data_IF_469955340110
#
_entry.id   IF_469955340110
#
_cell.length_a   1.000
_cell.length_b   1.000
_cell.length_c   1.000
_cell.angle_alpha   90.00
_cell.angle_beta   90.00
_cell.angle_gamma   90.00
#
_symmetry.space_group_name_H-M   'P 1'
#
loop_
_entity.id
_entity.type
_entity.pdbx_description
1 polymer ?
#
# COMPACT_ATOMS: atom_id res chain seq x y z
N UNK A 1 -13.91 12.43 -20.75
CA UNK A 1 -13.97 12.28 -19.25
C UNK A 1 -12.71 10.77 -19.70
N UNK A 2 -11.37 10.88 -19.18
CA UNK A 2 -10.85 9.50 -19.58
C UNK A 2 -10.79 8.88 -18.39
N UNK A 3 -11.65 7.67 -18.94
CA UNK A 3 -11.56 6.69 -17.80
C UNK A 3 -10.01 5.61 -18.20
N UNK A 4 -9.02 5.68 -16.45
CA UNK A 4 -8.38 4.96 -16.72
C UNK A 4 -8.23 3.57 -16.98
N UNK A 5 -7.87 3.13 -17.91
CA UNK A 5 -7.41 1.35 -18.20
C UNK A 5 -6.76 1.05 -16.97
N UNK A 6 -6.76 0.39 -16.16
CA UNK A 6 -5.77 -0.67 -15.42
C UNK A 6 -5.74 -1.89 -15.61
N UNK A 7 -4.96 -2.29 -16.40
CA UNK A 7 -4.89 -3.90 -16.98
C UNK A 7 -3.69 -4.64 -16.40
N UNK A 8 -3.89 -5.32 -15.21
CA UNK A 8 -3.63 -6.03 -14.07
C UNK A 8 -3.27 -8.02 -15.17
N UNK A 9 -2.36 -7.78 -15.08
CA UNK A 9 -2.04 -9.43 -15.92
C UNK A 9 -0.86 -9.98 -14.98
N UNK A 10 -1.97 -10.94 -14.27
CA UNK A 10 -1.78 -11.58 -13.41
C UNK A 10 -1.04 -12.97 -13.84
N UNK A 11 0.46 -12.93 -13.80
CA UNK A 11 1.55 -13.89 -14.22
C UNK A 11 1.83 -14.59 -13.27
N UNK A 12 1.49 -15.84 -12.32
CA UNK A 12 1.81 -16.52 -11.20
C UNK A 12 0.64 -16.33 -10.32
N UNK A 13 0.48 -18.24 -9.78
CA UNK A 13 -0.05 -18.25 -8.63
C UNK A 13 0.06 -17.39 -7.21
N UNK A 14 -0.67 -16.49 -7.12
CA UNK A 14 -1.00 -15.58 -5.76
C UNK A 14 -1.54 -16.22 -4.99
N UNK A 15 -1.45 -16.17 -3.81
CA UNK A 15 -2.03 -17.40 -2.46
C UNK A 15 -3.43 -16.59 -2.72
N UNK A 16 -4.16 -17.54 -1.66
CA UNK A 16 -5.41 -16.32 -1.38
C UNK A 16 -5.47 -15.66 -1.27
N UNK A 17 -6.60 -14.36 -1.89
CA UNK A 17 -6.57 -12.95 -1.84
C UNK A 17 -6.88 -12.66 -0.41
N UNK A 18 -7.11 -13.59 0.83
CA UNK A 18 -7.15 -13.12 2.29
C UNK A 18 -5.80 -13.03 2.83
N UNK A 19 -4.50 -13.64 2.21
CA UNK A 19 -3.10 -13.61 2.60
C UNK A 19 -2.14 -12.60 1.70
N UNK A 20 -3.14 -11.72 1.17
CA UNK A 20 -2.44 -10.62 -0.12
C UNK A 20 -2.30 -9.34 1.08
N UNK A 21 -1.41 -8.10 0.90
CA UNK A 21 -1.63 -6.97 0.94
C UNK A 21 -1.70 -6.66 -0.47
N UNK A 22 -2.42 -5.33 -0.84
CA UNK A 22 -2.18 -5.25 -2.02
C UNK A 22 -1.91 -3.07 -1.87
N UNK A 23 -0.95 -2.94 -2.82
CA UNK A 23 -0.82 -1.68 -2.84
C UNK A 23 -0.81 -1.37 -4.63
N UNK A 24 -1.86 0.38 -3.96
CA UNK A 24 -2.44 0.62 -5.52
C UNK A 24 -1.67 2.33 -5.81
N UNK A 25 -2.01 2.74 -7.01
CA UNK A 25 -1.66 4.17 -7.00
C UNK A 25 -0.10 4.63 -7.00
N UNK A 26 0.25 5.53 -6.57
CA UNK A 26 1.55 6.15 -6.76
C UNK A 26 2.82 5.69 -5.81
N UNK A 27 2.69 3.74 -5.81
CA UNK A 27 4.59 3.37 -5.68
C UNK A 27 5.58 3.22 -6.85
N UNK A 28 6.36 2.61 -6.29
CA UNK A 28 7.35 3.01 -7.48
C UNK A 28 6.96 1.32 -8.43
N UNK A 29 6.31 0.32 -7.59
CA UNK A 29 6.04 -1.14 -8.26
C UNK A 29 4.38 -0.90 -7.85
N UNK A 30 3.05 -0.51 -8.14
CA UNK A 30 2.22 -1.05 -7.49
C UNK A 30 1.83 -2.48 -7.31
N UNK A 31 1.41 -3.27 -6.67
CA UNK A 31 1.53 -4.77 -6.90
C UNK A 31 0.61 -5.51 -5.38
N UNK A 32 0.58 -6.87 -5.80
CA UNK A 32 0.21 -7.37 -4.47
C UNK A 32 0.99 -7.91 -3.88
N UNK A 33 1.23 -8.57 -2.80
CA UNK A 33 2.45 -8.89 -1.92
C UNK A 33 1.75 -9.91 -0.81
N UNK A 34 2.59 -11.21 -1.12
CA UNK A 34 2.32 -11.88 -0.23
C UNK A 34 2.59 -11.66 1.47
N UNK A 35 1.59 -11.81 2.29
CA UNK A 35 2.00 -10.88 3.64
C UNK A 35 2.90 -12.63 4.40
N UNK A 36 3.78 -11.64 5.21
CA UNK A 36 4.89 -12.18 6.00
C UNK A 36 4.52 -11.98 7.51
N UNK A 37 4.72 -13.31 8.50
CA UNK A 37 4.44 -12.79 9.93
C UNK A 37 5.12 -11.38 10.24
N UNK A 38 4.51 -10.78 11.27
CA UNK A 38 5.28 -9.39 11.81
C UNK A 38 5.29 -8.33 10.39
N UNK A 39 5.01 -8.51 9.30
CA UNK A 39 5.16 -7.61 8.37
C UNK A 39 4.73 -6.02 8.46
N UNK A 40 5.70 -5.30 8.88
CA UNK A 40 5.39 -3.55 8.64
C UNK A 40 5.12 -3.18 7.41
N UNK A 41 4.57 -1.27 7.53
CA UNK A 41 4.40 -0.80 6.23
C UNK A 41 5.70 -0.44 6.12
N UNK A 42 6.93 -0.20 6.13
CA UNK A 42 8.24 -0.51 5.61
C UNK A 42 8.66 -1.51 5.04
N UNK A 43 8.39 -2.85 5.30
CA UNK A 43 8.59 -4.10 4.43
C UNK A 43 8.00 -3.74 2.92
N UNK A 44 6.77 -3.26 3.64
CA UNK A 44 5.63 -3.00 2.04
C UNK A 44 6.41 -1.98 1.27
N UNK A 45 7.07 -0.71 1.54
CA UNK A 45 7.66 0.22 0.80
C UNK A 45 9.19 -0.44 0.32
N UNK A 46 9.62 -1.38 0.79
CA UNK A 46 10.60 -2.13 0.11
C UNK A 46 10.35 -2.71 -0.87
N UNK A 47 9.35 -3.37 -0.35
CA UNK A 47 9.25 -4.72 -1.59
C UNK A 47 8.44 -3.81 -2.92
N UNK A 48 7.85 -2.67 -3.17
CA UNK A 48 6.91 -2.14 -3.90
C UNK A 48 8.17 -0.80 -4.51
N UNK A 49 9.32 -0.69 -3.51
CA UNK A 49 10.50 0.16 -4.10
C UNK A 49 10.32 1.68 -3.50
N UNK A 50 9.40 1.69 -3.02
CA UNK A 50 9.16 3.60 -2.32
C UNK A 50 8.25 4.02 -3.23
N UNK A 51 8.04 5.16 -3.00
CA UNK A 51 7.38 6.02 -3.58
C UNK A 51 7.76 6.35 -4.48
N UNK A 52 6.75 6.94 -5.66
CA UNK A 52 7.11 7.79 -6.92
C UNK A 52 7.40 9.02 -6.89
N UNK A 53 8.06 10.14 -7.33
CA UNK A 53 8.23 11.31 -7.42
C UNK A 53 6.71 12.51 -6.89
N UNK A 54 5.64 11.83 -7.89
CA UNK A 54 4.54 12.55 -8.03
C UNK A 54 3.43 11.71 -6.34
N UNK A 55 3.83 10.97 -5.59
CA UNK A 55 3.03 10.61 -4.56
C UNK A 55 2.90 11.66 -3.67
N UNK A 56 1.50 11.45 -3.13
CA UNK A 56 1.36 12.19 -1.48
C UNK A 56 1.16 10.78 -0.57
N UNK A 57 2.20 10.68 -0.23
CA UNK A 57 2.28 9.17 0.89
C UNK A 57 2.23 10.11 1.95
N UNK A 58 1.24 11.35 2.18
CA UNK A 58 0.98 11.39 3.61
C UNK A 58 -0.64 11.44 3.47
N UNK A 59 -1.39 11.56 2.79
CA UNK A 59 -2.83 11.12 2.62
C UNK A 59 -2.53 9.85 1.94
N UNK A 60 -1.81 8.97 2.00
CA UNK A 60 -2.04 7.48 1.87
C UNK A 60 -2.72 6.62 3.05
N UNK A 61 -3.41 5.81 2.36
CA UNK A 61 -4.40 4.97 3.27
C UNK A 61 -4.69 3.72 3.42
N UNK A 62 -4.49 3.12 4.48
CA UNK A 62 -4.35 1.36 4.69
C UNK A 62 -6.38 1.71 4.84
N UNK A 63 -6.75 0.72 3.93
CA UNK A 63 -8.02 0.04 3.78
C UNK A 63 -8.05 -1.58 4.65
N UNK A 64 -8.36 -1.72 6.25
CA UNK A 64 -8.53 -3.21 6.77
C UNK A 64 -9.61 -3.24 6.21
N UNK A 65 -10.48 -4.70 6.95
CA UNK A 65 -11.81 -5.60 7.10
C UNK A 65 -11.53 -5.73 8.36
N UNK A 66 -12.55 -5.08 9.33
CA UNK A 66 -12.12 -5.63 10.75
C UNK A 66 -13.76 -5.75 11.42
N UNK A 67 -13.76 -6.84 11.56
CA UNK A 67 -15.34 -7.93 11.75
C UNK A 67 -16.80 -7.86 10.69
N UNK A 68 -16.10 -7.76 9.42
CA UNK A 68 -16.73 -7.71 7.81
C UNK A 68 -17.22 -5.79 7.72
N UNK A 69 -16.71 -5.29 8.49
CA UNK A 69 -16.48 -3.87 8.27
C UNK A 69 -15.34 -2.96 7.60
N UNK A 70 -15.01 -2.63 6.58
CA UNK A 70 -14.17 -1.32 6.41
C UNK A 70 -14.00 -0.57 7.34
N UNK A 71 -12.50 -0.56 7.39
CA UNK A 71 -12.08 0.53 8.41
C UNK A 71 -10.45 1.21 7.59
N UNK A 72 -10.62 2.83 7.62
CA UNK A 72 -9.58 3.44 6.66
C UNK A 72 -8.70 3.76 8.26
N UNK A 73 -7.61 3.96 8.12
CA UNK A 73 -6.55 4.30 8.36
C UNK A 73 -5.63 5.19 7.93
N UNK A 74 -4.94 6.59 8.22
CA UNK A 74 -4.03 7.37 7.74
C UNK A 74 -2.55 6.95 7.77
N UNK A 75 -1.60 6.80 6.73
CA UNK A 75 -0.78 6.65 6.71
C UNK A 75 0.60 7.81 6.84
N UNK A 76 1.76 7.63 7.34
CA UNK A 76 2.62 8.72 7.03
C UNK A 76 3.51 8.16 6.42
N UNK A 77 3.32 8.02 5.32
CA UNK A 77 4.50 7.44 4.63
C UNK A 77 5.51 7.65 4.09
N UNK A 78 5.55 9.21 3.21
CA UNK A 78 6.72 10.43 3.37
C UNK A 78 7.24 10.31 4.57
N UNK A 79 6.32 10.39 6.18
CA UNK A 79 7.47 10.79 7.18
C UNK A 79 8.02 9.83 7.77
N UNK A 80 7.66 8.44 7.48
CA UNK A 80 8.49 7.32 7.22
C UNK A 80 9.56 6.60 6.59
N UNK A 81 9.21 7.04 5.28
CA UNK A 81 10.36 6.54 4.21
C UNK A 81 11.77 7.65 3.91
N UNK A 82 11.14 9.21 4.17
CA UNK A 82 11.77 10.06 3.99
C UNK A 82 12.83 10.75 4.89
N UNK A 83 11.84 11.27 6.06
CA UNK A 83 12.35 11.85 7.36
C UNK A 83 12.72 10.74 8.28
N UNK A 84 12.98 9.10 8.28
CA UNK A 84 13.01 8.30 8.89
C UNK A 84 12.09 7.80 10.47
N UNK A 85 11.00 8.82 10.32
CA UNK A 85 10.04 8.52 11.65
C UNK A 85 9.30 7.18 11.50
N UNK A 86 10.05 6.07 12.33
CA UNK A 86 9.96 5.16 12.90
C UNK A 86 8.29 4.96 13.74
N UNK A 87 7.40 6.45 14.22
CA UNK A 87 6.51 5.98 14.49
C UNK A 87 5.09 6.13 13.40
N UNK A 88 5.34 6.33 12.55
CA UNK A 88 4.22 6.10 10.82
C UNK A 88 4.87 4.95 10.52
N UNK A 89 5.58 3.92 10.96
CA UNK A 89 5.55 2.28 10.73
C UNK A 89 4.43 1.92 11.40
N UNK A 90 3.57 0.90 10.75
CA UNK A 90 2.55 0.82 11.20
C UNK A 90 2.42 -1.07 10.81
N UNK A 91 1.99 -1.90 11.87
CA UNK A 91 1.60 -3.80 11.60
C UNK A 91 0.72 -3.50 10.19
N UNK A 92 1.11 -4.19 9.14
CA UNK A 92 0.64 -4.89 7.97
C UNK A 92 -0.33 -6.04 8.32
N UNK A 93 -1.45 -6.35 7.65
CA UNK A 93 -2.15 -7.74 7.93
C UNK A 93 -2.62 -8.26 6.63
N UNK A 94 -2.93 -9.18 6.73
CA UNK A 94 -3.49 -10.01 5.05
C UNK A 94 -4.80 -9.41 5.44
N UNK A 95 -4.71 -9.08 3.84
CA UNK A 95 -5.95 -8.89 3.33
C UNK A 95 -6.48 -7.17 3.22
N UNK A 96 -4.99 -6.10 3.81
CA UNK A 96 -4.80 -4.86 3.63
C UNK A 96 -4.75 -4.33 2.12
N UNK A 97 -5.36 -3.16 2.36
CA UNK A 97 -5.17 -2.55 0.46
C UNK A 97 -4.80 -1.10 0.84
N UNK A 98 -3.48 -0.51 0.19
CA UNK A 98 -3.00 0.74 0.34
C UNK A 98 -2.70 1.24 -0.50
N UNK A 99 -3.45 2.43 -0.81
CA UNK A 99 -3.49 3.42 -1.69
C UNK A 99 -2.96 4.12 -1.57
N UNK A 100 -2.24 4.83 -2.29
CA UNK A 100 -1.32 5.74 -2.57
C UNK A 100 -1.63 6.98 -3.53
N UNK A 101 -2.03 8.17 -3.19
CA UNK A 101 -2.63 8.80 -4.33
C UNK A 101 -1.67 9.95 -4.65
N UNK A 102 -1.54 10.25 -6.33
CA UNK A 102 -1.04 11.60 -6.72
C UNK A 102 -1.23 12.58 -5.81
N UNK A 103 -0.08 13.40 -5.81
CA UNK A 103 -0.45 14.76 -5.57
C UNK A 103 -0.82 15.98 -6.46
N UNK A 104 -1.61 16.69 -5.78
CA UNK A 104 -2.25 17.86 -6.64
C UNK A 104 -1.56 18.53 -6.71
N UNK A 105 -0.26 18.89 -6.76
CA UNK A 105 -0.07 20.74 -7.43
C UNK A 105 0.13 21.34 -8.40
#
# INVERSE_FOLDING_TARGET
MRDPIVSVMVSGFVGPYSEQVRVIGEASSPQAINYRENMTLLDVMVEVGGLTEFADGNDARLIRVINGQQKQFNLKMADLVRDGDIRANIDILPGDIIIIPESWF
#
